data_IF_906485692779
#
_entry.id   IF_906485692779
#
_cell.length_a   1.000
_cell.length_b   1.000
_cell.length_c   1.000
_cell.angle_alpha   90.00
_cell.angle_beta   90.00
_cell.angle_gamma   90.00
#
_symmetry.space_group_name_H-M   'P 1'
#
loop_
_entity.id
_entity.type
_entity.pdbx_description
1 polymer ?
#
# COMPACT_ATOMS: atom_id res chain seq x y z
N UNK A 1 45.35 -0.64 11.84
CA UNK A 1 45.07 -0.02 12.02
C UNK A 1 43.46 0.11 11.31
N UNK A 2 43.55 0.18 9.90
CA UNK A 2 42.59 0.01 8.71
C UNK A 2 41.95 -1.16 8.75
N UNK A 3 42.36 -1.93 8.81
CA UNK A 3 41.63 -3.75 8.71
C UNK A 3 40.30 -3.74 10.65
N UNK A 4 40.57 -2.84 11.18
CA UNK A 4 39.99 -3.14 12.62
C UNK A 4 38.99 -1.87 12.40
N UNK A 5 39.07 -1.23 11.36
CA UNK A 5 38.33 -0.13 10.88
C UNK A 5 37.35 -0.52 9.87
N UNK A 6 38.04 -1.44 9.17
CA UNK A 6 37.04 -2.04 7.70
C UNK A 6 36.26 -3.45 8.96
N UNK A 7 37.29 -4.36 9.63
CA UNK A 7 36.51 -5.26 10.38
C UNK A 7 34.78 -4.68 11.24
N UNK A 8 35.18 -3.55 11.72
CA UNK A 8 34.26 -2.51 12.61
C UNK A 8 33.01 -2.23 11.58
N UNK A 9 33.24 -1.77 10.41
CA UNK A 9 32.12 -1.78 9.68
C UNK A 9 31.66 -3.00 8.75
N UNK A 10 32.60 -4.20 8.92
CA UNK A 10 31.70 -4.93 8.27
C UNK A 10 30.57 -6.09 9.45
N UNK A 11 31.14 -5.73 11.03
CA UNK A 11 30.19 -6.01 12.17
C UNK A 11 29.19 -5.38 12.44
N UNK A 12 29.12 -3.81 12.04
CA UNK A 12 28.41 -2.98 12.18
C UNK A 12 27.34 -2.90 11.26
N UNK A 13 27.47 -3.37 9.85
CA UNK A 13 26.59 -3.09 8.64
C UNK A 13 25.62 -4.60 8.94
N UNK A 14 26.36 -5.90 9.14
CA UNK A 14 25.68 -7.20 9.37
C UNK A 14 24.68 -7.20 10.66
N UNK A 15 25.20 -6.23 11.82
CA UNK A 15 24.40 -6.12 12.59
C UNK A 15 23.11 -4.62 12.29
N UNK A 16 23.14 -4.54 11.53
CA UNK A 16 22.14 -3.14 11.76
C UNK A 16 21.62 -3.81 10.52
N UNK A 17 21.86 -4.18 9.52
CA UNK A 17 20.85 -5.28 8.50
C UNK A 17 19.92 -6.34 9.17
N UNK A 18 20.31 -7.03 10.02
CA UNK A 18 19.82 -7.74 11.34
C UNK A 18 18.85 -6.94 11.58
N UNK A 19 18.88 -5.54 12.81
CA UNK A 19 17.82 -4.90 13.00
C UNK A 19 17.01 -4.46 12.49
N UNK A 20 17.36 -3.94 10.98
CA UNK A 20 16.35 -3.54 9.88
C UNK A 20 15.48 -4.57 9.74
N UNK A 21 16.03 -5.80 9.30
CA UNK A 21 14.78 -6.99 8.67
C UNK A 21 14.23 -7.39 10.17
N UNK A 22 14.53 -7.48 11.68
CA UNK A 22 13.88 -8.08 12.54
C UNK A 22 12.99 -6.62 13.02
N UNK A 23 13.10 -5.28 12.92
CA UNK A 23 12.17 -4.23 12.78
C UNK A 23 11.21 -4.43 11.75
N UNK A 24 11.14 -4.48 10.44
CA UNK A 24 10.91 -4.92 9.65
C UNK A 24 10.09 -5.86 9.69
N UNK A 25 10.34 -7.15 10.19
CA UNK A 25 9.09 -8.59 9.83
C UNK A 25 8.64 -8.53 11.10
N UNK A 26 9.15 -7.53 12.29
CA UNK A 26 7.97 -7.58 13.76
C UNK A 26 7.02 -6.46 13.39
N UNK A 27 7.19 -5.49 12.33
CA UNK A 27 6.18 -4.52 12.69
C UNK A 27 4.87 -5.22 10.99
N UNK A 28 5.49 -6.10 9.72
CA UNK A 28 4.66 -6.68 8.99
C UNK A 28 3.67 -7.51 9.82
N UNK A 29 4.52 -8.52 10.71
CA UNK A 29 3.51 -9.48 11.94
C UNK A 29 2.31 -8.38 12.35
N UNK A 30 2.38 -7.47 12.82
CA UNK A 30 1.88 -7.31 13.57
C UNK A 30 0.42 -6.51 12.51
N UNK A 31 0.88 -5.96 11.24
CA UNK A 31 -0.06 -5.64 10.36
C UNK A 31 -0.81 -6.47 10.42
N UNK A 32 -0.16 -7.44 9.48
CA UNK A 32 -0.92 -8.89 9.18
C UNK A 32 -1.69 -9.68 9.94
N UNK A 33 -0.92 -9.66 11.89
CA UNK A 33 -1.99 -9.99 12.80
C UNK A 33 -3.56 -9.22 12.99
N UNK A 34 -3.36 -7.82 12.90
CA UNK A 34 -4.79 -6.54 13.44
C UNK A 34 -5.29 -6.87 11.75
N UNK A 35 -5.37 -7.42 10.68
CA UNK A 35 -6.05 -7.62 9.63
C UNK A 35 -6.91 -9.13 9.91
N UNK A 36 -5.99 -9.76 10.58
CA UNK A 36 -6.85 -11.20 10.70
C UNK A 36 -8.09 -10.89 11.89
N UNK A 37 -7.26 -10.68 12.83
CA UNK A 37 -8.29 -10.70 14.48
C UNK A 37 -9.60 -9.95 14.01
N UNK A 38 -9.51 -8.73 12.97
CA UNK A 38 -10.39 -7.91 12.61
C UNK A 38 -11.66 -8.49 11.46
N UNK A 39 -11.33 -9.86 10.84
CA UNK A 39 -11.74 -10.47 10.33
C UNK A 39 -12.82 -11.73 10.46
N UNK A 40 -11.94 -12.39 11.77
CA UNK A 40 -12.70 -13.38 13.06
C UNK A 40 -13.79 -12.73 13.52
N UNK A 41 -13.81 -11.72 14.31
CA UNK A 41 -14.91 -10.81 14.63
C UNK A 41 -16.26 -10.31 14.11
N UNK A 42 -15.50 -11.12 12.63
CA UNK A 42 -17.24 -9.98 11.49
C UNK A 42 -17.74 -11.47 11.21
N UNK A 43 -16.86 -12.80 11.14
CA UNK A 43 -17.67 -13.86 10.60
C UNK A 43 -18.72 -14.91 11.16
N UNK A 44 -18.89 -14.17 12.96
CA UNK A 44 -19.48 -15.49 13.20
C UNK A 44 -21.06 -14.27 13.15
N UNK A 45 -21.93 -14.52 12.09
CA UNK A 45 -23.39 -14.72 12.17
C UNK A 45 -23.80 -15.62 11.30
N UNK A 46 -24.42 -16.80 12.24
CA UNK A 46 -25.37 -17.69 11.20
C UNK A 46 -27.12 -16.75 10.95
N UNK A 47 -26.91 -16.45 10.06
CA UNK A 47 -28.40 -15.93 9.88
C UNK A 47 -28.95 -17.24 9.34
N UNK A 48 -29.93 -17.25 10.56
CA UNK A 48 -31.31 -17.77 10.88
C UNK A 48 -32.21 -17.85 10.59
N UNK A 49 -32.25 -16.65 9.55
CA UNK A 49 -33.35 -15.95 8.86
C UNK A 49 -33.97 -16.58 7.59
N UNK A 50 -33.36 -17.02 6.83
CA UNK A 50 -33.81 -17.59 6.00
C UNK A 50 -33.79 -19.15 5.82
N UNK A 51 -34.15 -19.87 6.93
CA UNK A 51 -34.47 -20.74 7.27
C UNK A 51 -36.06 -21.19 7.54
N UNK A 52 -36.63 -20.14 8.41
CA UNK A 52 -37.93 -20.34 8.38
C UNK A 52 -39.29 -19.60 7.24
N UNK A 53 -38.76 -20.51 6.24
CA UNK A 53 -39.18 -20.69 5.31
C UNK A 53 -39.69 -22.04 4.87
N UNK A 54 -40.36 -22.95 5.65
CA UNK A 54 -40.70 -24.14 5.76
C UNK A 54 -42.07 -24.07 4.49
N UNK A 55 -41.30 -24.51 4.37
CA UNK A 55 -42.86 -24.86 2.71
C UNK A 55 -43.69 -25.83 3.61
N UNK A 56 -44.43 -25.08 4.25
CA UNK A 56 -45.52 -26.12 4.79
C UNK A 56 -46.92 -25.30 4.02
N UNK A 57 -47.89 -26.22 3.29
CA UNK A 57 -49.17 -25.99 3.17
C UNK A 57 -49.52 -26.73 1.72
N UNK A 58 -49.82 -27.69 2.46
CA UNK A 58 -50.73 -28.45 0.70
C UNK A 58 -52.09 -27.94 1.64
N UNK A 59 -52.89 -26.84 0.88
CA UNK A 59 -54.50 -26.82 0.76
C UNK A 59 -54.88 -25.91 -0.46
N UNK A 60 -55.31 -26.20 -1.42
CA UNK A 60 -56.86 -25.69 -2.52
C UNK A 60 -57.31 -24.82 -1.89
N UNK A 61 -56.68 -23.53 -2.83
CA UNK A 61 -57.23 -22.39 -3.42
C UNK A 61 -57.19 -21.61 -4.41
N UNK A 62 -57.78 -21.20 -5.34
CA UNK A 62 -57.21 -20.47 -6.77
C UNK A 62 -57.03 -19.29 -6.13
N UNK A 63 -55.64 -19.15 -5.70
CA UNK A 63 -54.68 -17.28 -5.73
C UNK A 63 -53.85 -17.39 -7.02
N UNK A 64 -54.16 -16.49 -7.66
CA UNK A 64 -53.57 -15.82 -9.29
C UNK A 64 -51.84 -15.97 -8.49
N UNK A 65 -51.44 -16.87 -8.98
CA UNK A 65 -49.91 -16.75 -8.85
C UNK A 65 -48.85 -15.48 -9.88
N UNK A 66 -49.47 -14.76 -8.85
CA UNK A 66 -48.62 -13.15 -8.54
C UNK A 66 -47.22 -13.79 -8.46
N UNK A 67 -46.87 -13.91 -9.88
CA UNK A 67 -44.60 -13.93 -10.37
C UNK A 67 -44.46 -12.78 -9.35
N UNK A 68 -44.09 -12.53 -8.33
CA UNK A 68 -43.47 -12.14 -7.31
C UNK A 68 -42.02 -12.42 -7.95
N UNK A 69 -41.19 -12.15 -8.87
CA UNK A 69 -39.78 -12.48 -9.12
C UNK A 69 -38.69 -12.48 -7.68
N UNK A 70 -38.65 -13.60 -7.22
CA UNK A 70 -37.77 -13.70 -5.78
C UNK A 70 -36.59 -12.38 -6.12
N UNK A 71 -35.95 -11.64 -7.20
CA UNK A 71 -35.27 -11.10 -7.41
C UNK A 71 -35.91 -9.50 -6.77
N UNK A 72 -37.41 -9.34 -6.66
CA UNK A 72 -37.54 -8.22 -6.21
C UNK A 72 -37.80 -8.32 -4.75
N UNK A 73 -37.55 -9.08 -3.73
CA UNK A 73 -37.85 -9.45 -2.63
C UNK A 73 -36.11 -10.20 -2.12
N UNK A 74 -35.96 -9.19 -1.76
CA UNK A 74 -34.88 -8.86 -0.80
C UNK A 74 -33.91 -7.71 -0.76
N UNK A 75 -33.24 -8.07 0.10
CA UNK A 75 -32.25 -6.81 1.09
C UNK A 75 -30.29 -7.30 0.25
N UNK A 76 -29.82 -6.31 -0.11
CA UNK A 76 -28.42 -6.20 -0.53
C UNK A 76 -27.93 -5.59 0.41
N UNK A 77 -26.45 -6.00 0.39
CA UNK A 77 -25.62 -5.78 1.83
C UNK A 77 -24.51 -5.20 1.71
N UNK A 78 -23.62 -4.56 1.57
CA UNK A 78 -22.59 -3.91 1.94
C UNK A 78 -21.54 -3.51 3.03
N UNK A 79 -20.09 -3.49 2.65
CA UNK A 79 -19.34 -3.06 3.57
C UNK A 79 -18.28 -2.12 3.14
N UNK A 80 -18.42 -0.94 3.16
CA UNK A 80 -17.38 0.30 2.79
C UNK A 80 -16.30 0.25 3.80
N UNK A 81 -14.52 0.24 3.24
CA UNK A 81 -13.68 -0.04 4.25
C UNK A 81 -12.74 1.30 3.76
N UNK A 82 -11.85 1.73 4.45
CA UNK A 82 -11.29 2.74 4.49
C UNK A 82 -9.80 2.19 5.24
N UNK A 83 -8.83 2.47 4.99
CA UNK A 83 -7.22 2.02 5.34
C UNK A 83 -7.41 2.52 6.62
N UNK A 84 -7.68 3.91 6.66
CA UNK A 84 -7.86 4.53 8.15
C UNK A 84 -8.74 5.02 8.61
N UNK A 85 -9.07 5.70 9.86
CA UNK A 85 -9.63 5.66 10.87
C UNK A 85 -10.77 7.05 9.98
N UNK A 86 -10.97 7.49 8.66
CA UNK A 86 -11.79 8.17 8.63
C UNK A 86 -13.18 8.35 9.05
N UNK A 87 -13.39 7.29 9.24
CA UNK A 87 -15.53 7.91 9.96
C UNK A 87 -15.37 8.10 11.03
N UNK A 88 -14.39 8.20 11.58
CA UNK A 88 -14.23 8.54 12.80
C UNK A 88 -15.02 10.22 12.75
N UNK A 89 -14.25 10.99 11.60
CA UNK A 89 -15.04 12.32 11.54
C UNK A 89 -16.74 12.19 10.92
N UNK A 90 -17.30 12.90 11.61
CA UNK A 90 -18.94 13.18 10.69
C UNK A 90 -18.77 13.36 9.76
N UNK A 91 -18.17 14.39 9.29
CA UNK A 91 -18.34 15.28 8.02
C UNK A 91 -18.02 13.99 6.92
N UNK A 92 -16.81 13.72 7.23
CA UNK A 92 -16.92 12.58 6.29
C UNK A 92 -17.63 11.18 5.71
N UNK A 93 -18.25 11.00 7.12
CA UNK A 93 -19.17 10.07 7.69
C UNK A 93 -20.44 10.53 6.64
N UNK A 94 -20.90 11.92 7.10
CA UNK A 94 -22.26 12.56 6.03
C UNK A 94 -22.33 12.28 4.76
N UNK A 95 -21.10 12.88 4.47
CA UNK A 95 -20.23 12.73 2.62
C UNK A 95 -20.87 11.60 2.39
N UNK A 96 -20.30 10.35 2.61
CA UNK A 96 -20.36 8.97 2.59
C UNK A 96 -22.07 8.73 2.33
N UNK A 97 -22.45 8.68 3.29
CA UNK A 97 -23.72 8.24 3.00
C UNK A 97 -24.48 9.21 2.73
N UNK A 98 -24.71 10.35 2.39
CA UNK A 98 -25.02 11.14 0.61
C UNK A 98 -24.39 10.46 -0.41
N UNK A 99 -23.46 10.15 -0.55
CA UNK A 99 -22.89 9.70 -1.50
C UNK A 99 -23.49 8.18 -2.03
N UNK A 100 -23.68 7.29 -0.78
CA UNK A 100 -24.71 6.43 -0.86
C UNK A 100 -25.45 6.05 -1.07
N UNK A 101 -26.49 7.27 -0.49
CA UNK A 101 -27.59 7.46 -0.58
C UNK A 101 -28.27 7.53 -2.27
N UNK A 102 -27.39 8.56 -2.92
CA UNK A 102 -27.70 8.70 -3.94
C UNK A 102 -27.71 7.41 -5.01
N UNK A 103 -27.10 6.17 -4.64
CA UNK A 103 -27.28 4.70 -5.23
C UNK A 103 -28.46 3.98 -4.60
N UNK A 104 -29.12 4.05 -4.15
CA UNK A 104 -30.36 3.75 -2.85
C UNK A 104 -29.46 2.77 -1.62
N UNK A 105 -28.49 2.73 -1.38
CA UNK A 105 -27.76 2.81 0.01
C UNK A 105 -28.53 3.48 1.06
N UNK A 106 -28.60 2.28 2.30
CA UNK A 106 -29.08 3.06 3.01
C UNK A 106 -27.84 2.79 4.41
N UNK A 107 -27.44 3.66 5.00
CA UNK A 107 -26.57 3.35 6.38
C UNK A 107 -27.60 2.23 7.52
N UNK A 108 -26.98 1.18 7.93
CA UNK A 108 -27.54 -0.06 8.34
C UNK A 108 -26.53 0.25 9.91
N UNK A 109 -25.38 0.35 9.68
CA UNK A 109 -24.61 0.27 11.04
C UNK A 109 -23.18 0.68 11.05
N UNK A 110 -22.47 1.84 11.72
CA UNK A 110 -21.08 2.01 11.94
C UNK A 110 -20.46 0.90 12.30
N UNK A 111 -19.71 -0.54 12.24
CA UNK A 111 -18.97 -1.20 12.87
C UNK A 111 -17.80 -0.45 13.48
N UNK A 112 -17.00 0.25 12.42
CA UNK A 112 -15.96 0.38 13.33
C UNK A 112 -15.43 2.67 12.94
N UNK A 113 -14.48 2.87 12.80
CA UNK A 113 -14.24 4.22 12.38
C UNK A 113 -13.69 4.22 11.04
N UNK A 114 -13.12 2.50 10.41
CA UNK A 114 -12.65 2.14 9.24
C UNK A 114 -13.77 1.49 8.34
N UNK A 115 -15.05 1.02 9.01
CA UNK A 115 -15.62 -0.04 8.51
C UNK A 115 -17.45 0.58 8.06
N UNK A 116 -17.87 0.63 7.74
CA UNK A 116 -19.46 0.72 7.68
C UNK A 116 -20.53 -0.17 6.81
N UNK A 117 -21.16 -0.18 7.20
CA UNK A 117 -22.35 -1.80 6.77
C UNK A 117 -23.29 -0.90 6.23
N UNK A 118 -23.94 -1.03 5.11
CA UNK A 118 -25.16 -0.58 3.69
C UNK A 118 -26.10 -1.27 3.88
N UNK A 119 -27.37 -1.43 3.53
CA UNK A 119 -28.53 -1.85 2.59
C UNK A 119 -28.92 -1.32 1.61
N UNK A 120 -29.29 -2.12 0.91
CA UNK A 120 -30.43 -1.37 -0.59
C UNK A 120 -31.39 -2.77 -0.63
N UNK A 121 -32.31 -2.54 -0.72
CA UNK A 121 -33.62 -3.21 -2.13
C UNK A 121 -33.27 -3.34 -3.14
N UNK A 122 -33.25 -4.80 -3.20
CA UNK A 122 -32.84 -5.89 -4.28
C UNK A 122 -33.62 -4.49 -5.80
N UNK A 123 -35.06 -4.26 -5.75
CA UNK A 123 -35.46 -3.85 -6.56
C UNK A 123 -35.01 -2.39 -6.89
N UNK A 124 -33.98 -1.58 -5.97
CA UNK A 124 -33.51 0.08 -6.20
C UNK A 124 -32.17 -0.76 -7.73
N UNK A 125 -31.71 -1.78 -7.42
CA UNK A 125 -30.83 -2.15 -8.50
C UNK A 125 -30.87 -1.65 -9.75
N UNK A 126 -32.36 -2.52 -10.50
CA UNK A 126 -32.40 -2.08 -11.71
C UNK A 126 -32.99 -0.67 -12.13
N UNK A 127 -33.68 0.06 -11.02
CA UNK A 127 -34.27 1.40 -11.28
C UNK A 127 -32.94 2.90 -11.24
N UNK A 128 -31.97 2.45 -10.33
CA UNK A 128 -31.09 3.11 -10.43
C UNK A 128 -29.76 2.87 -10.65
N UNK A 129 -30.18 3.72 -12.50
CA UNK A 129 -28.74 3.03 -13.48
C UNK A 129 -27.42 3.71 -12.82
N UNK A 130 -26.72 2.78 -12.95
CA UNK A 130 -25.27 3.54 -12.78
C UNK A 130 -24.64 4.36 -13.55
N UNK A 131 -24.88 4.61 -14.72
CA UNK A 131 -24.06 5.12 -15.44
C UNK A 131 -24.30 6.93 -15.82
N UNK A 132 -25.65 7.46 -14.60
CA UNK A 132 -25.82 8.59 -14.19
C UNK A 132 -24.97 9.03 -12.46
N UNK A 133 -24.41 7.77 -12.08
CA UNK A 133 -23.77 8.54 -10.86
C UNK A 133 -22.53 8.66 -10.85
N UNK A 134 -22.11 9.72 -10.02
CA UNK A 134 -20.48 10.71 -9.64
C UNK A 134 -19.58 9.08 -9.58
N UNK A 135 -20.17 8.07 -8.60
CA UNK A 135 -19.33 7.09 -8.20
C UNK A 135 -19.85 5.86 -8.44
N UNK A 136 -18.98 4.69 -8.25
CA UNK A 136 -19.35 3.40 -8.47
C UNK A 136 -20.40 2.88 -7.48
N UNK A 137 -21.29 2.64 -7.62
CA UNK A 137 -22.41 1.67 -6.79
C UNK A 137 -21.98 0.57 -5.80
N UNK A 138 -21.10 -0.53 -6.22
CA UNK A 138 -20.56 -1.34 -5.75
C UNK A 138 -19.36 -1.30 -5.30
N UNK A 139 -18.82 -0.25 -4.86
CA UNK A 139 -17.35 0.37 -4.21
C UNK A 139 -16.99 -0.20 -2.75
N UNK A 140 -16.53 -0.77 -2.39
CA UNK A 140 -16.21 -1.62 -1.38
C UNK A 140 -14.93 -0.71 -0.57
N UNK A 141 -14.25 0.16 -1.31
CA UNK A 141 -12.74 0.65 -0.70
C UNK A 141 -13.81 2.61 -0.84
N UNK A 142 -13.21 3.08 0.40
CA UNK A 142 -13.49 4.81 0.56
C UNK A 142 -12.09 5.24 0.84
N UNK A 143 -12.12 6.55 0.00
CA UNK A 143 -10.69 6.80 0.26
C UNK A 143 -9.43 7.11 -0.96
N UNK A 144 -8.50 7.92 -0.54
CA UNK A 144 -7.52 7.59 -1.78
C UNK A 144 -6.63 6.11 -2.14
N UNK A 145 -6.50 5.08 -2.50
CA UNK A 145 -5.45 3.82 -2.81
C UNK A 145 -4.02 4.28 -2.97
N UNK A 146 -4.04 5.63 -3.67
CA UNK A 146 -2.77 6.28 -4.20
C UNK A 146 -1.83 6.72 -2.31
N UNK A 147 -0.86 5.73 -2.57
CA UNK A 147 0.07 6.12 -0.93
C UNK A 147 1.47 6.32 -1.91
N UNK A 148 1.79 7.46 -1.92
CA UNK A 148 3.00 8.22 -2.48
C UNK A 148 4.46 7.95 -1.57
N UNK A 149 3.91 7.36 -0.61
CA UNK A 149 4.95 7.15 0.51
C UNK A 149 5.62 6.16 -0.10
N UNK A 150 5.38 5.42 -0.75
CA UNK A 150 5.76 4.53 -1.57
C UNK A 150 7.03 4.77 -2.64
N UNK A 151 6.42 5.88 -3.54
CA UNK A 151 7.42 6.06 -4.03
C UNK A 151 8.28 7.13 -3.34
N UNK A 152 8.60 7.58 -2.45
CA UNK A 152 9.17 8.80 -2.07
C UNK A 152 10.05 7.38 -1.00
N UNK A 153 9.72 6.35 -0.47
CA UNK A 153 11.11 5.08 -0.14
C UNK A 153 11.57 4.76 -1.15
N UNK A 154 11.01 4.34 -2.71
CA UNK A 154 11.52 3.83 -3.74
C UNK A 154 12.87 4.62 -4.08
N UNK A 155 12.28 5.70 -3.76
CA UNK A 155 13.76 6.58 -4.87
C UNK A 155 14.50 7.31 -3.77
N UNK A 156 14.32 7.02 -1.82
CA UNK A 156 15.28 7.05 -1.16
C UNK A 156 16.09 5.60 -0.96
N UNK A 157 15.59 4.62 -1.54
CA UNK A 157 16.76 3.09 -1.76
C UNK A 157 17.46 3.61 -2.76
N UNK A 158 16.80 4.00 -4.00
CA UNK A 158 17.57 4.32 -5.19
C UNK A 158 18.70 5.26 -4.85
N UNK A 159 18.65 6.56 -4.46
CA UNK A 159 19.34 7.27 -3.83
C UNK A 159 20.51 6.68 -3.10
N UNK A 160 20.55 5.62 -2.02
CA UNK A 160 20.83 5.20 -0.83
C UNK A 160 21.80 3.84 -2.18
N UNK A 161 21.65 3.93 -2.59
CA UNK A 161 22.85 2.58 -3.18
C UNK A 161 23.64 3.61 -4.52
N UNK A 162 22.88 4.25 -5.46
CA UNK A 162 23.34 5.10 -6.69
C UNK A 162 24.54 6.10 -5.82
N UNK A 163 24.48 6.57 -4.60
CA UNK A 163 25.27 7.93 -4.14
C UNK A 163 26.43 7.84 -3.37
N UNK A 164 26.48 6.48 -3.18
CA UNK A 164 28.04 5.94 -2.64
C UNK A 164 28.50 5.13 -3.70
N UNK A 165 28.19 4.91 -4.71
CA UNK A 165 28.83 4.26 -5.57
C UNK A 165 29.56 5.72 -6.66
N UNK A 166 28.55 6.69 -7.06
CA UNK A 166 29.02 8.07 -7.45
C UNK A 166 30.12 8.49 -6.26
N UNK A 167 30.36 8.70 -5.62
CA UNK A 167 30.79 9.25 -4.32
C UNK A 167 32.37 8.65 -4.41
N UNK A 168 32.49 7.34 -4.34
CA UNK A 168 33.42 6.43 -4.92
C UNK A 168 34.00 6.89 -6.24
N UNK A 169 33.34 6.75 -7.15
CA UNK A 169 34.07 7.42 -8.31
C UNK A 169 34.52 8.91 -8.52
N UNK A 170 34.14 9.22 -7.90
CA UNK A 170 34.40 11.01 -8.07
C UNK A 170 35.67 10.88 -7.45
N UNK A 171 35.67 10.67 -5.68
CA UNK A 171 36.92 10.54 -5.17
C UNK A 171 38.62 10.03 -6.20
N UNK A 172 37.85 8.57 -6.95
CA UNK A 172 38.95 8.21 -7.40
C UNK A 172 39.26 8.99 -8.94
N UNK A 173 38.36 9.60 -9.58
CA UNK A 173 38.78 9.87 -10.53
C UNK A 173 39.68 11.47 -10.42
N UNK A 174 39.71 12.26 -9.01
CA UNK A 174 39.95 13.07 -8.49
C UNK A 174 41.44 12.71 -8.61
N UNK A 175 41.97 11.86 -7.87
CA UNK A 175 43.14 11.20 -7.81
C UNK A 175 43.82 11.08 -8.44
N UNK A 176 43.36 9.88 -9.70
CA UNK A 176 44.17 9.74 -10.69
C UNK A 176 44.39 11.38 -11.21
N UNK A 177 43.91 12.15 -11.52
CA UNK A 177 44.26 13.61 -12.14
C UNK A 177 44.73 14.21 -11.45
N UNK A 178 44.69 14.16 -10.25
CA UNK A 178 46.10 15.12 -9.69
C UNK A 178 47.45 14.64 -9.72
N UNK A 179 47.41 13.29 -9.97
CA UNK A 179 48.67 12.30 -9.94
C UNK A 179 49.09 12.81 -11.57
N UNK A 180 48.73 13.18 -12.77
CA UNK A 180 49.30 13.24 -13.81
C UNK A 180 50.13 14.68 -14.19
N UNK A 181 49.93 16.01 -12.79
CA UNK A 181 51.07 16.96 -13.00
C UNK A 181 51.97 17.02 -12.19
N UNK A 182 52.88 16.44 -12.50
CA UNK A 182 54.29 16.42 -12.16
C UNK A 182 55.04 15.16 -13.32
N UNK A 183 56.09 15.87 -14.52
CA UNK A 183 57.15 16.93 -14.17
C UNK A 183 57.54 17.11 -15.81
N UNK A 184 57.86 18.72 -16.12
CA UNK A 184 58.93 18.56 -16.94
C UNK A 184 60.22 18.05 -16.97
N UNK A 185 61.17 17.43 -18.03
CA UNK A 185 62.31 17.10 -18.15
C UNK A 185 62.98 18.14 -17.80
N UNK A 186 64.36 17.36 -16.80
CA UNK A 186 65.80 18.32 -16.66
C UNK A 186 66.15 17.94 -17.34
N UNK A 187 66.58 18.54 -18.36
CA UNK A 187 67.77 19.38 -19.72
C UNK A 187 69.23 19.53 -18.55
N UNK A 188 69.80 18.38 -19.26
CA UNK A 188 70.98 18.78 -18.39
C UNK A 188 72.42 18.14 -18.91
N UNK A 189 72.21 17.53 -19.69
CA UNK A 189 73.80 16.59 -19.91
C UNK A 189 74.96 17.14 -19.90
N UNK A 190 76.06 17.43 -19.29
CA UNK A 190 77.42 18.06 -19.36
C UNK A 190 78.26 18.12 -21.03
N UNK A 191 78.80 18.60 -21.23
CA UNK A 191 79.40 18.59 -22.65
C UNK A 191 80.80 17.52 -22.62
N UNK A 192 80.84 16.37 -22.94
CA UNK A 192 82.68 15.91 -23.17
C UNK A 192 83.85 17.11 -23.42
N UNK A 193 84.01 16.58 -22.52
CA UNK A 193 85.69 17.26 -23.24
C UNK A 193 86.51 16.41 -23.94
N UNK A 194 86.77 17.04 -24.64
CA UNK A 194 87.86 16.36 -26.40
C UNK A 194 89.57 16.01 -25.21
N UNK A 195 89.30 14.80 -25.18
CA UNK A 195 91.34 14.58 -25.08
C UNK A 195 91.94 15.15 -26.00
N UNK A 196 93.19 16.11 -25.47
CA UNK A 196 94.03 16.96 -26.34
C UNK A 196 95.63 16.02 -25.94
N UNK A 197 95.78 15.17 -27.05
CA UNK A 197 97.11 14.72 -27.37
C UNK A 197 98.39 15.71 -26.95
N UNK A 198 99.23 15.82 -25.96
CA UNK A 198 100.73 15.69 -26.27
C UNK A 198 101.74 15.70 -24.72
#
# INVERSE_FOLDING_TARGET
MLEIVVCSLFVGSLGFQAVVLGGWMHWQQRILAHQEEEEEILTQYETKENTLIEPQSQQNGAAKQSLKDPRLVGWEFKIVRANRNVFRDSQVLQKLCQEEAESGWIMLEKLDDRRIRFKRPIALREIVKSEYLKHEPYRSHYGPTWQPWNWFAAIAVLVAMTLPAYLGYALVSRTFASSSQTQPLPAAFPPLEPTSEQ
#
